data_IF_752280461559
#
_entry.id   IF_752280461559
#
_cell.length_a   1.000
_cell.length_b   1.000
_cell.length_c   1.000
_cell.angle_alpha   90.00
_cell.angle_beta   90.00
_cell.angle_gamma   90.00
#
_symmetry.space_group_name_H-M   'P 1'
#
loop_
_entity.id
_entity.type
_entity.pdbx_description
1 polymer ?
#
# COMPACT_ATOMS: atom_id res chain seq x y z
N UNK A 1 -11.98 5.69 5.68
CA UNK A 1 -10.86 5.76 5.69
C UNK A 1 -9.97 6.32 4.59
N UNK A 2 -9.40 7.59 4.83
CA UNK A 2 -9.50 8.55 3.41
C UNK A 2 -8.03 8.89 3.46
N UNK A 3 -7.23 7.73 2.51
CA UNK A 3 -5.89 8.10 1.96
C UNK A 3 -6.02 9.11 0.78
N UNK A 4 -5.61 10.36 0.74
CA UNK A 4 -6.15 11.61 -0.32
C UNK A 4 -5.40 10.79 -1.43
N UNK A 5 -6.74 9.87 -2.46
CA UNK A 5 -5.86 9.29 -3.88
C UNK A 5 -5.01 10.35 -4.63
N UNK A 6 -5.37 11.12 -4.79
CA UNK A 6 -4.41 12.29 -5.72
C UNK A 6 -3.76 12.96 -5.20
N UNK A 7 -3.17 12.88 -3.52
CA UNK A 7 -1.83 13.43 -2.94
C UNK A 7 -0.96 12.31 -3.86
N UNK A 8 -1.31 10.64 -3.12
CA UNK A 8 -1.31 9.64 -2.88
C UNK A 8 -0.12 9.15 -4.38
N UNK A 9 -0.63 9.31 -5.71
CA UNK A 9 -1.03 9.35 -6.46
C UNK A 9 0.73 10.29 -7.32
N UNK A 10 0.34 11.48 -6.44
CA UNK A 10 1.72 12.48 -6.92
C UNK A 10 2.66 12.10 -6.51
N UNK A 11 2.87 11.87 -4.73
CA UNK A 11 3.51 11.19 -4.10
C UNK A 11 4.73 10.03 -4.90
N UNK A 12 3.71 8.97 -4.90
CA UNK A 12 3.98 7.88 -5.69
C UNK A 12 4.95 8.14 -7.01
N UNK A 13 4.29 9.01 -7.83
CA UNK A 13 5.10 9.07 -8.91
C UNK A 13 6.55 10.44 -9.09
N UNK A 14 6.38 11.11 -7.93
CA UNK A 14 7.22 11.91 -7.37
C UNK A 14 8.60 11.21 -6.66
N UNK A 15 8.19 9.85 -6.20
CA UNK A 15 9.38 9.56 -5.15
C UNK A 15 9.96 8.41 -6.13
N UNK A 16 11.41 8.77 -5.83
CA UNK A 16 12.43 8.18 -5.69
C UNK A 16 12.78 6.78 -5.15
N UNK A 17 12.76 6.15 -4.03
CA UNK A 17 12.79 5.02 -3.64
C UNK A 17 12.13 4.29 -4.02
N UNK A 18 10.50 4.76 -4.36
CA UNK A 18 9.43 4.11 -4.37
C UNK A 18 9.68 3.37 -6.09
N UNK A 19 10.17 4.17 -6.81
CA UNK A 19 10.78 3.72 -8.31
C UNK A 19 11.20 2.75 -8.44
N UNK A 20 12.59 3.22 -7.35
CA UNK A 20 13.31 2.70 -7.71
C UNK A 20 13.14 1.15 -7.04
N UNK A 21 12.52 0.55 -5.88
CA UNK A 21 12.11 -0.54 -5.59
C UNK A 21 11.09 -0.98 -6.36
N UNK A 22 10.13 -0.69 -7.53
CA UNK A 22 9.67 -1.13 -8.46
C UNK A 22 9.89 -1.01 -9.43
N UNK A 23 11.25 -1.00 -9.79
CA UNK A 23 11.80 -1.05 -11.39
C UNK A 23 11.67 -2.12 -11.95
N UNK A 24 11.30 -3.08 -11.41
CA UNK A 24 11.22 -4.61 -12.77
C UNK A 24 9.40 -4.87 -11.87
N UNK A 25 8.95 -4.36 -11.29
CA UNK A 25 6.93 -4.86 -10.84
C UNK A 25 6.20 -4.85 -11.86
N UNK A 26 5.32 -5.95 -12.34
CA UNK A 26 4.27 -6.15 -12.84
C UNK A 26 3.32 -6.49 -12.49
N UNK A 27 2.27 -6.11 -13.12
CA UNK A 27 1.07 -6.61 -12.43
C UNK A 27 0.27 -5.31 -11.17
N UNK A 28 -0.60 -5.81 -10.80
CA UNK A 28 -1.43 -4.94 -9.50
C UNK A 28 -1.25 -5.37 -8.31
N UNK A 29 -0.90 -4.03 -7.35
CA UNK A 29 -1.07 -4.38 -6.13
C UNK A 29 -2.69 -3.53 -5.89
N UNK A 30 -3.06 -4.73 -4.96
CA UNK A 30 -4.65 -4.39 -4.35
C UNK A 30 -4.41 -4.26 -3.01
N UNK A 31 -4.76 -3.15 -2.65
CA UNK A 31 -5.09 -2.67 -1.54
C UNK A 31 -6.53 -2.23 -1.06
N UNK A 32 -7.35 -3.43 -0.31
CA UNK A 32 -8.84 -3.73 0.44
C UNK A 32 -8.95 -2.76 1.51
N UNK A 33 -9.20 -1.89 1.62
CA UNK A 33 -9.38 -1.06 2.70
C UNK A 33 -11.52 -1.17 3.15
N UNK A 34 -11.96 -1.37 4.21
CA UNK A 34 -13.48 -1.60 4.75
C UNK A 34 -14.34 -1.38 3.39
N UNK A 35 -14.23 -0.04 3.07
CA UNK A 35 -15.26 0.79 2.46
C UNK A 35 -14.91 0.87 0.96
N UNK A 36 -13.79 0.57 0.67
CA UNK A 36 -13.23 0.60 -0.73
C UNK A 36 -12.23 -0.22 -0.66
N UNK A 37 -11.72 -0.44 -2.44
CA UNK A 37 -10.24 -1.27 -3.01
C UNK A 37 -9.73 -0.05 -3.88
N UNK A 38 -8.68 -0.40 -3.75
CA UNK A 38 -7.16 0.71 -4.38
C UNK A 38 -6.38 -0.43 -5.29
N UNK A 39 -6.67 0.00 -6.46
CA UNK A 39 -5.16 -0.95 -7.51
C UNK A 39 -4.64 0.34 -7.89
N UNK A 40 -2.91 -0.25 -7.90
CA UNK A 40 -1.51 0.59 -8.49
C UNK A 40 -1.21 -0.68 -9.66
N UNK A 41 -1.06 -0.28 -10.79
CA UNK A 41 -0.99 -1.16 -11.92
C UNK A 41 0.39 -0.50 -12.40
N UNK A 42 1.40 -1.52 -12.63
CA UNK A 42 2.36 -1.67 -12.91
C UNK A 42 2.91 -2.62 -13.97
N UNK A 43 3.42 -1.67 -15.15
CA UNK A 43 4.10 -2.25 -16.49
C UNK A 43 5.57 -1.82 -16.50
N UNK A 44 6.78 -2.91 -16.28
CA UNK A 44 7.44 -3.03 -16.53
C UNK A 44 8.44 -1.92 -15.92
N UNK A 45 8.05 -1.68 -14.34
CA UNK A 45 8.06 -1.33 -12.86
C UNK A 45 8.09 -0.14 -13.07
N UNK A 46 7.18 0.71 -13.91
CA UNK A 46 6.13 1.80 -14.13
C UNK A 46 5.06 1.73 -13.66
N UNK A 47 4.85 2.71 -12.47
CA UNK A 47 3.25 3.24 -12.17
C UNK A 47 2.24 3.61 -13.25
N UNK A 48 1.85 3.09 -13.92
CA UNK A 48 0.69 3.16 -14.46
C UNK A 48 -0.50 4.22 -14.34
N UNK A 49 -1.48 3.52 -13.42
CA UNK A 49 -2.36 3.89 -13.09
C UNK A 49 -2.64 3.82 -11.84
N UNK A 50 -3.65 4.72 -10.68
CA UNK A 50 -3.83 4.20 -9.35
C UNK A 50 -5.11 4.27 -9.03
N UNK A 51 -6.18 3.56 -8.92
CA UNK A 51 -7.37 3.74 -9.15
C UNK A 51 -8.77 3.48 -7.90
N UNK A 52 -9.53 3.60 -7.40
CA UNK A 52 -10.62 2.65 -6.78
C UNK A 52 -10.89 1.74 -7.84
N UNK A 53 -10.88 0.58 -7.51
CA UNK A 53 -11.71 -0.23 -8.26
C UNK A 53 -11.59 -1.53 -7.45
N UNK A 54 -12.39 -2.36 -7.90
CA UNK A 54 -12.55 -4.00 -7.62
C UNK A 54 -11.96 -4.79 -8.38
N UNK A 55 -10.79 -5.69 -8.17
CA UNK A 55 -9.94 -6.23 -8.52
C UNK A 55 -10.40 -8.14 -8.11
N UNK A 56 -10.50 -9.37 -8.98
CA UNK A 56 -10.28 -10.30 -8.13
C UNK A 56 -8.99 -10.73 -8.14
N UNK A 57 -8.69 -11.66 -6.81
CA UNK A 57 -7.47 -11.95 -6.45
C UNK A 57 -6.41 -12.81 -7.10
N UNK A 58 -6.85 -13.73 -7.80
CA UNK A 58 -6.28 -14.37 -8.89
C UNK A 58 -5.91 -12.92 -10.28
N UNK A 59 -6.52 -11.98 -10.67
CA UNK A 59 -5.64 -10.99 -11.32
C UNK A 59 -4.75 -9.76 -10.18
N UNK A 60 -4.38 -10.09 -9.23
CA UNK A 60 -3.09 -8.96 -8.89
C UNK A 60 -2.49 -9.84 -7.91
N UNK A 61 -1.59 -9.63 -8.89
CA UNK A 61 0.59 -9.80 -7.89
C UNK A 61 0.51 -9.52 -6.25
N UNK A 62 0.39 -8.61 -6.12
CA UNK A 62 0.04 -8.80 -4.63
C UNK A 62 -1.50 -7.94 -4.00
N UNK A 63 -1.49 -8.88 -2.74
CA UNK A 63 -2.86 -8.38 -2.38
C UNK A 63 -2.77 -8.12 -0.63
N UNK A 64 -3.37 -6.71 -0.38
CA UNK A 64 -3.32 -6.36 0.69
C UNK A 64 -4.17 -6.16 1.92
N UNK A 65 -5.16 -6.60 2.47
CA UNK A 65 -6.17 -6.39 3.36
C UNK A 65 -6.03 -6.14 4.76
N UNK A 66 -6.99 -5.38 5.28
CA UNK A 66 -7.24 -4.69 6.66
C UNK A 66 -8.53 -4.42 7.18
N UNK A 67 -8.27 -4.26 8.38
CA UNK A 67 -9.76 -3.82 9.12
C UNK A 67 -9.82 -2.42 9.27
N UNK A 68 -10.68 -1.34 9.41
CA UNK A 68 -10.29 -0.22 9.44
C UNK A 68 -9.31 -0.01 10.60
N UNK A 69 -9.70 -0.69 11.64
CA UNK A 69 -8.57 -0.05 13.42
C UNK A 69 -7.12 -0.57 12.52
N UNK A 70 -6.51 -1.82 11.55
CA UNK A 70 -5.49 -1.86 11.18
C UNK A 70 -4.88 -1.08 10.35
N UNK A 71 -5.72 -0.73 9.50
CA UNK A 71 -4.99 0.50 8.79
C UNK A 71 -5.18 2.11 9.29
N UNK A 72 -5.89 1.76 10.25
CA UNK A 72 -6.18 3.58 10.46
C UNK A 72 -4.77 3.25 12.11
N UNK A 73 -4.22 2.23 12.32
CA UNK A 73 -3.12 2.21 13.00
C UNK A 73 -1.56 2.28 12.66
N UNK A 74 -1.66 0.96 11.41
CA UNK A 74 -0.46 1.50 10.21
C UNK A 74 -0.76 2.67 9.22
N UNK A 75 -1.37 3.27 9.57
CA UNK A 75 -1.44 4.80 8.48
C UNK A 75 -1.01 5.76 9.82
N UNK A 76 -1.02 5.64 10.92
CA UNK A 76 -0.71 7.01 11.91
C UNK A 76 0.63 7.67 11.57
N UNK A 77 1.13 8.73 11.58
CA UNK A 77 2.28 9.28 11.37
C UNK A 77 3.46 8.53 12.22
N UNK A 78 3.20 8.11 13.32
CA UNK A 78 3.99 7.51 14.45
C UNK A 78 3.29 6.54 14.66
N UNK A 79 3.25 5.06 13.82
CA UNK A 79 2.60 4.03 14.26
C UNK A 79 3.40 3.20 15.23
N UNK A 80 2.09 2.75 16.33
CA UNK A 80 2.49 1.77 17.63
C UNK A 80 3.53 0.68 17.00
N UNK A 81 4.04 -0.02 17.71
CA UNK A 81 4.92 -1.04 17.71
C UNK A 81 4.30 -1.93 17.23
N UNK A 82 4.98 -2.83 15.68
CA UNK A 82 4.22 -4.00 14.54
C UNK A 82 3.43 -3.14 13.80
N UNK A 83 3.00 -2.11 13.60
CA UNK A 83 2.58 -1.01 12.89
C UNK A 83 3.69 -0.14 11.81
N UNK A 84 4.87 -0.61 12.21
CA UNK A 84 5.48 0.28 11.26
C UNK A 84 5.75 -0.10 9.74
N UNK A 85 5.69 -1.38 9.38
CA UNK A 85 5.05 -1.91 8.02
C UNK A 85 4.12 -2.98 7.59
N UNK A 86 3.31 -3.37 6.70
CA UNK A 86 2.82 -4.58 6.46
C UNK A 86 3.30 -5.93 7.17
N UNK A 87 4.67 -5.85 6.47
CA UNK A 87 4.97 -6.92 7.37
C UNK A 87 4.86 -8.17 8.79
N UNK A 88 5.11 -6.61 9.26
CA UNK A 88 5.44 -6.69 11.15
C UNK A 88 3.59 -6.63 11.31
N UNK A 89 2.80 -5.89 10.53
CA UNK A 89 1.40 -5.58 10.73
C UNK A 89 0.46 -7.17 10.69
N UNK A 90 0.98 -7.73 9.82
CA UNK A 90 0.50 -9.14 9.19
C UNK A 90 0.94 -10.11 10.25
N UNK A 91 1.96 -10.67 10.49
CA UNK A 91 3.03 -11.30 11.62
C UNK A 91 2.10 -11.05 12.89
N UNK A 92 1.63 -9.65 13.25
CA UNK A 92 1.60 -9.76 14.78
C UNK A 92 -0.24 -8.72 14.64
N UNK A 93 -0.92 -8.26 13.81
CA UNK A 93 -1.85 -8.05 13.77
C UNK A 93 -2.51 -8.75 13.13
N UNK A 94 -2.29 -9.81 12.06
CA UNK A 94 -3.46 -10.76 11.37
C UNK A 94 -4.03 -9.36 10.08
N UNK A 95 -3.27 -8.52 9.45
CA UNK A 95 -3.13 -7.55 8.27
C UNK A 95 -3.17 -8.60 6.98
N UNK A 96 -3.82 -8.47 6.17
CA UNK A 96 -3.26 -9.83 5.12
C UNK A 96 -2.52 -9.04 4.29
N UNK A 97 -1.49 -10.04 3.84
CA UNK A 97 -1.13 -9.97 2.79
C UNK A 97 -0.06 -11.06 2.46
N UNK A 98 -0.67 -11.39 1.13
CA UNK A 98 -0.27 -12.26 -0.14
C UNK A 98 1.01 -12.76 0.39
N UNK A 99 0.77 -13.60 0.01
CA UNK A 99 2.30 -14.95 0.68
C UNK A 99 3.03 -15.23 -0.47
N UNK A 100 3.80 -14.51 -1.33
CA UNK A 100 3.86 -15.08 -2.74
C UNK A 100 5.30 -14.35 -3.11
N UNK A 101 6.24 -15.02 -3.82
CA UNK A 101 7.32 -14.39 -4.43
C UNK A 101 7.69 -12.76 -4.66
N UNK A 102 6.48 -12.18 -5.36
CA UNK A 102 6.27 -10.93 -5.78
C UNK A 102 6.39 -10.01 -4.48
N UNK A 103 5.13 -10.12 -3.17
CA UNK A 103 5.32 -9.75 -2.30
C UNK A 103 7.01 -10.13 -1.33
N UNK A 104 7.91 -11.07 -0.91
CA UNK A 104 8.93 -10.78 -0.61
C UNK A 104 10.01 -10.09 -1.46
N UNK A 105 9.62 -9.98 -2.89
CA UNK A 105 11.10 -9.33 -3.55
C UNK A 105 10.81 -7.71 -4.02
N UNK A 106 9.49 -7.46 -3.76
CA UNK A 106 8.88 -5.78 -3.22
C UNK A 106 8.68 -5.37 -1.59
N UNK A 107 8.97 -6.21 -0.72
CA UNK A 107 9.02 -5.62 0.27
C UNK A 107 9.28 -4.05 1.10
N UNK A 108 10.25 -3.80 0.29
CA UNK A 108 11.28 -2.36 0.36
C UNK A 108 10.10 -1.48 -0.27
N UNK A 109 9.82 -1.88 -1.18
CA UNK A 109 8.42 -1.08 -2.16
C UNK A 109 7.32 -0.77 -1.15
N UNK A 110 6.83 -1.91 -0.92
CA UNK A 110 5.40 -2.51 -0.22
C UNK A 110 5.81 -1.39 1.40
N UNK A 111 7.17 -1.34 1.81
CA UNK A 111 7.39 -0.47 3.23
C UNK A 111 7.54 1.32 2.67
N UNK A 112 7.86 1.85 1.41
CA UNK A 112 8.06 2.92 1.11
C UNK A 112 6.73 3.50 1.02
N UNK A 113 5.25 2.46 -0.35
CA UNK A 113 3.94 2.65 -0.45
C UNK A 113 3.18 3.16 0.96
N UNK A 114 3.69 2.10 2.34
CA UNK A 114 2.86 2.44 3.30
C UNK A 114 3.39 3.97 3.88
N UNK A 115 4.66 4.73 3.93
CA UNK A 115 5.31 6.00 3.84
C UNK A 115 4.70 6.68 3.22
N UNK A 116 4.22 6.59 2.20
CA UNK A 116 3.65 7.40 0.87
C UNK A 116 2.24 7.74 1.61
N UNK A 117 1.33 6.45 1.70
CA UNK A 117 0.09 6.39 1.91
C UNK A 117 -0.04 7.26 3.04
N UNK A 118 0.76 6.92 4.17
CA UNK A 118 0.67 7.70 5.85
C UNK A 118 0.89 9.31 5.26
N UNK A 119 1.87 10.04 4.06
CA UNK A 119 1.73 11.29 4.12
C UNK A 119 0.73 11.44 2.98
N UNK A 120 -0.09 10.88 2.45
CA UNK A 120 -0.91 11.56 1.66
C UNK A 120 -2.28 11.28 2.64
N UNK A 121 -2.35 11.36 3.80
CA UNK A 121 -3.60 11.43 4.71
C UNK A 121 -3.66 12.75 4.90
N UNK A 122 -5.51 13.19 4.81
CA UNK A 122 -5.71 14.42 4.76
C UNK A 122 -4.95 14.96 6.30
N UNK A 123 -4.69 16.46 6.60
CA UNK A 123 -4.31 17.02 7.27
C UNK A 123 -4.99 17.20 7.80
N UNK A 124 -4.91 17.08 9.57
CA UNK A 124 -6.45 17.36 10.88
C UNK A 124 -6.46 15.81 10.76
N UNK A 125 -6.12 14.86 10.29
CA UNK A 125 -6.65 13.43 10.76
C UNK A 125 -5.40 12.85 12.05
N UNK A 126 -5.71 13.29 12.97
CA UNK A 126 -5.40 12.95 14.53
C UNK A 126 -4.26 12.01 14.35
N UNK A 127 -2.92 12.15 14.75
CA UNK A 127 -1.58 11.18 15.26
C UNK A 127 -1.82 10.39 15.86
#
# INVERSE_FOLDING_TARGET
MAIDLDKFKKLALEDFEFKRETRYLNGIIKCDFPTRSVALHFDDGKLLKIEEAEYEDDKCTIVIRGTAEQWEALLQHKPLPFYQCLQSSNIKHGLYLSNNNETFAYLPALNRMTTLMRNARPEGVAA
#
